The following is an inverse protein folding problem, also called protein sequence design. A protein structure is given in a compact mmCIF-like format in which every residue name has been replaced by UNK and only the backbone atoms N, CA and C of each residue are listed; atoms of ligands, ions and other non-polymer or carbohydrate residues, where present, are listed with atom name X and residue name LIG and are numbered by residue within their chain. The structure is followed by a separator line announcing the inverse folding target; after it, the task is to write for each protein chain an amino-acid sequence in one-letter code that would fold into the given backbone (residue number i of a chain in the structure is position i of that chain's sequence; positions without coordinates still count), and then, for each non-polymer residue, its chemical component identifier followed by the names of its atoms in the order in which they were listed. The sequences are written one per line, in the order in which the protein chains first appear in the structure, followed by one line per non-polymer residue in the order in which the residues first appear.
data_IF_397705508558
#
_entry.id   IF_397705508558
#
_cell.length_a   1.000
_cell.length_b   1.000
_cell.length_c   1.000
_cell.angle_alpha   90.00
_cell.angle_beta   90.00
_cell.angle_gamma   90.00
#
_symmetry.space_group_name_H-M   'P 1'
#
loop_
_entity.id
_entity.type
_entity.pdbx_description
1 polymer ?
#
# COMPACT_ATOMS: atom_id res chain seq x y z
N UNK A 1 13.71 -30.56 0.07
CA UNK A 1 14.51 -29.71 1.54
C UNK A 1 13.49 -28.69 1.06
N UNK A 2 12.68 -28.27 2.41
CA UNK A 2 12.44 -26.37 2.69
C UNK A 2 13.73 -25.54 2.89
N UNK A 3 13.59 -25.22 1.70
CA UNK A 3 14.87 -23.85 1.58
C UNK A 3 13.80 -22.53 3.17
N UNK A 4 14.46 -22.50 3.47
CA UNK A 4 14.73 -21.50 4.76
C UNK A 4 14.63 -20.32 4.57
N UNK A 5 13.68 -19.65 4.09
CA UNK A 5 13.40 -17.70 3.43
C UNK A 5 14.55 -17.02 5.06
N UNK A 6 15.22 -16.21 4.30
CA UNK A 6 15.74 -14.75 5.18
C UNK A 6 15.26 -14.43 5.53
N UNK A 7 15.55 -13.87 7.16
CA UNK A 7 14.74 -13.11 8.24
C UNK A 7 15.70 -11.59 8.27
N UNK A 8 16.74 -11.59 7.60
CA UNK A 8 17.73 -10.27 7.47
C UNK A 8 16.63 -9.34 6.93
N UNK A 9 16.74 -8.25 6.85
CA UNK A 9 15.52 -7.07 5.92
C UNK A 9 16.49 -7.00 5.06
N UNK A 10 16.46 -6.64 3.59
CA UNK A 10 16.27 -6.83 2.05
C UNK A 10 17.37 -5.03 1.56
N UNK A 11 18.30 -4.87 1.49
CA UNK A 11 18.74 -3.32 1.06
C UNK A 11 17.83 -3.11 -0.07
N UNK A 12 17.14 -1.68 0.25
CA UNK A 12 16.70 -0.95 -0.70
C UNK A 12 17.65 0.05 -1.84
N UNK A 13 18.18 -0.81 -2.76
CA UNK A 13 19.28 -0.09 -3.59
C UNK A 13 19.52 1.62 -3.86
N UNK A 14 18.26 2.31 -3.96
CA UNK A 14 17.20 3.87 -4.10
C UNK A 14 17.68 4.41 -3.31
N UNK A 15 18.34 4.09 -1.85
CA UNK A 15 18.68 4.85 -0.90
C UNK A 15 19.49 4.38 -0.10
N UNK A 16 20.17 5.05 0.71
CA UNK A 16 21.38 4.97 1.79
C UNK A 16 20.64 4.16 3.22
N UNK A 17 21.29 3.42 3.62
CA UNK A 17 20.61 2.66 5.04
C UNK A 17 19.09 2.16 5.03
N UNK A 18 18.43 2.29 4.07
CA UNK A 18 17.50 1.99 3.71
C UNK A 18 17.00 0.13 3.29
N UNK A 19 16.23 -0.16 4.53
CA UNK A 19 16.12 -1.35 3.96
C UNK A 19 14.46 -1.51 3.93
N UNK A 20 13.87 -3.22 3.08
CA UNK A 20 12.77 -3.62 2.49
C UNK A 20 12.63 -4.44 3.91
N UNK A 21 11.03 -5.11 3.89
CA UNK A 21 10.56 -6.28 4.64
C UNK A 21 11.57 -7.04 4.60
N UNK A 22 12.04 -8.60 5.14
CA UNK A 22 12.42 -10.07 4.87
C UNK A 22 12.36 -10.86 4.43
N UNK A 23 12.53 -11.79 3.08
CA UNK A 23 11.73 -12.83 2.39
C UNK A 23 11.07 -13.16 3.09
N UNK A 24 11.33 -13.76 4.27
CA UNK A 24 10.31 -14.13 5.34
C UNK A 24 9.01 -13.90 6.10
N UNK A 25 9.43 -12.50 6.10
CA UNK A 25 7.97 -11.67 6.34
C UNK A 25 7.21 -11.51 5.10
N UNK A 26 7.88 -11.37 4.17
CA UNK A 26 6.90 -11.13 2.56
C UNK A 26 6.28 -11.91 2.46
N UNK A 27 6.96 -13.45 2.71
CA UNK A 27 6.56 -14.55 2.42
C UNK A 27 4.91 -14.80 3.60
N UNK A 28 4.66 -13.98 4.66
CA UNK A 28 3.96 -14.12 5.74
C UNK A 28 2.97 -13.47 5.77
N UNK A 29 3.27 -12.34 5.20
CA UNK A 29 2.11 -11.25 5.58
C UNK A 29 2.15 -10.41 3.88
N UNK A 30 2.07 -11.26 2.49
CA UNK A 30 1.48 -10.58 1.40
C UNK A 30 2.00 -11.97 1.18
N UNK A 31 0.90 -11.89 -0.09
CA UNK A 31 0.50 -12.74 -1.25
C UNK A 31 -0.24 -12.38 -2.90
N UNK A 32 0.31 -13.23 -3.80
CA UNK A 32 0.06 -12.34 -5.57
C UNK A 32 -1.54 -12.14 -5.09
N UNK A 33 -2.36 -12.69 -4.59
CA UNK A 33 -3.97 -12.26 -4.70
C UNK A 33 -4.30 -11.93 -3.47
N UNK A 34 -5.31 -10.79 -3.74
CA UNK A 34 -6.14 -10.32 -2.36
C UNK A 34 -7.12 -11.59 -2.21
N UNK A 35 -8.12 -11.20 -1.35
CA UNK A 35 -9.36 -12.09 -1.12
C UNK A 35 -10.33 -11.04 -1.13
N UNK A 36 -10.48 -9.79 -2.28
CA UNK A 36 -11.43 -9.24 -2.68
C UNK A 36 -12.49 -10.04 -3.28
N UNK A 37 -13.56 -10.00 -2.79
CA UNK A 37 -15.00 -10.27 -3.31
C UNK A 37 -16.41 -9.10 -3.03
N UNK A 38 -17.55 -10.09 -3.46
CA UNK A 38 -18.76 -9.14 -3.00
C UNK A 38 -18.90 -8.13 -3.58
N UNK A 39 -18.94 -7.95 -4.66
CA UNK A 39 -18.82 -6.55 -5.79
C UNK A 39 -19.93 -6.59 -6.44
N UNK A 40 -21.46 -6.94 -5.68
CA UNK A 40 -22.62 -6.24 -6.43
C UNK A 40 -23.27 -5.22 -5.68
N UNK A 41 -23.56 -4.33 -6.36
CA UNK A 41 -24.13 -2.89 -5.68
C UNK A 41 -25.27 -2.49 -6.48
N UNK A 42 -26.38 -3.41 -6.59
CA UNK A 42 -27.27 -3.44 -7.37
C UNK A 42 -28.05 -1.83 -7.23
N UNK A 43 -27.41 -0.56 -6.76
CA UNK A 43 -28.41 0.58 -6.96
C UNK A 43 -26.86 1.37 -6.13
N UNK A 44 -26.34 1.55 -7.81
CA UNK A 44 -24.80 2.23 -7.09
C UNK A 44 -25.05 4.30 -7.51
N UNK A 45 -24.41 4.85 -6.43
CA UNK A 45 -24.39 5.87 -6.34
C UNK A 45 -23.96 6.83 -8.20
N UNK A 46 -24.83 7.70 -8.26
CA UNK A 46 -24.86 8.57 -9.60
C UNK A 46 -24.87 9.89 -9.30
N UNK A 47 -24.96 10.34 -8.09
CA UNK A 47 -24.72 11.74 -7.80
C UNK A 47 -23.61 12.34 -8.00
N UNK A 48 -22.72 13.30 -7.75
CA UNK A 48 -21.39 13.90 -8.00
C UNK A 48 -20.67 14.14 -6.77
N UNK A 49 -20.72 13.41 -5.41
CA UNK A 49 -20.05 13.27 -4.58
C UNK A 49 -18.61 12.32 -5.18
N UNK A 50 -17.76 13.07 -4.54
CA UNK A 50 -16.31 12.27 -4.66
C UNK A 50 -15.49 11.94 -3.24
N UNK A 51 -14.65 11.29 -3.46
CA UNK A 51 -13.98 11.31 -1.92
C UNK A 51 -12.63 11.38 -2.22
N UNK A 52 -12.59 12.15 -0.95
CA UNK A 52 -10.78 12.58 -0.95
C UNK A 52 -9.63 11.38 -0.37
N UNK A 53 -8.70 10.98 -0.97
CA UNK A 53 -8.21 9.99 -0.56
C UNK A 53 -6.72 10.82 -0.01
N UNK A 54 -6.59 10.84 0.92
CA UNK A 54 -5.40 11.59 1.36
C UNK A 54 -3.64 10.33 1.55
N UNK A 55 -2.88 10.31 0.42
CA UNK A 55 -2.09 9.44 0.76
C UNK A 55 -0.58 9.64 1.21
N UNK A 56 0.33 8.80 1.74
CA UNK A 56 1.53 9.27 1.67
C UNK A 56 2.21 9.52 0.51
N UNK A 57 3.31 10.54 0.61
CA UNK A 57 3.92 11.08 -0.71
C UNK A 57 5.37 10.49 0.75
N UNK A 58 5.98 10.06 0.75
CA UNK A 58 7.18 9.58 1.59
C UNK A 58 7.24 8.42 1.85
N UNK A 59 8.13 7.37 1.47
CA UNK A 59 8.52 6.33 1.38
C UNK A 59 9.45 5.68 2.43
N UNK A 60 10.25 5.93 3.02
CA UNK A 60 11.43 6.18 3.89
C UNK A 60 11.11 6.28 5.53
N UNK A 61 10.88 5.25 6.44
CA UNK A 61 10.69 5.86 7.91
C UNK A 61 11.39 5.46 8.75
N UNK A 62 12.37 6.80 9.11
CA UNK A 62 13.16 6.73 10.25
C UNK A 62 12.94 5.60 11.75
N UNK A 63 14.00 4.44 11.68
CA UNK A 63 13.64 3.83 12.92
C UNK A 63 15.20 4.36 14.02
N UNK A 64 14.58 3.98 15.25
CA UNK A 64 15.27 3.93 16.51
C UNK A 64 16.71 3.86 16.59
N UNK A 65 17.31 2.77 15.81
CA UNK A 65 18.45 2.50 15.05
C UNK A 65 19.37 2.98 14.47
N UNK A 66 18.38 4.28 13.49
CA UNK A 66 19.10 4.92 12.54
C UNK A 66 19.20 4.32 11.18
N UNK A 67 18.64 3.33 10.87
CA UNK A 67 18.01 2.58 9.18
C UNK A 67 16.72 3.37 8.97
N UNK A 68 16.79 3.29 7.31
CA UNK A 68 15.30 4.28 7.14
C UNK A 68 14.42 2.20 6.76
N UNK A 69 13.18 2.12 7.06
CA UNK A 69 12.22 1.00 7.09
C UNK A 69 11.62 1.71 5.15
N UNK A 70 12.01 0.73 4.00
CA UNK A 70 11.06 1.36 2.62
C UNK A 70 9.97 1.13 3.10
N UNK A 71 9.03 2.12 3.24
CA UNK A 71 7.88 1.50 2.86
C UNK A 71 6.96 2.30 2.37
N UNK A 72 5.59 2.72 2.43
CA UNK A 72 4.19 3.30 1.56
C UNK A 72 3.27 2.84 1.78
N UNK A 73 1.90 3.60 1.22
CA UNK A 73 0.74 3.35 1.96
C UNK A 73 0.49 1.69 1.03
N UNK A 74 0.07 0.80 2.09
CA UNK A 74 -0.31 -0.31 2.04
C UNK A 74 -1.43 -0.38 0.45
N UNK A 75 -0.79 -1.34 -0.76
CA UNK A 75 -1.92 -1.35 -1.83
C UNK A 75 -2.80 -2.18 -1.50
N UNK A 76 -3.14 -3.31 -0.80
CA UNK A 76 -4.34 -3.73 -0.36
C UNK A 76 -5.43 -2.37 0.52
N UNK A 77 -4.35 -2.20 1.68
CA UNK A 77 -5.41 -1.51 2.30
C UNK A 77 -5.85 0.06 1.72
N UNK A 78 -5.14 0.10 0.72
CA UNK A 78 -5.38 1.18 -0.39
C UNK A 78 -6.61 1.59 -1.44
N UNK A 79 -6.48 -0.18 -2.04
CA UNK A 79 -6.81 -0.21 -3.41
C UNK A 79 -8.20 -0.86 -3.08
N UNK A 80 -8.00 -2.08 -2.06
CA UNK A 80 -9.54 -2.62 -1.96
C UNK A 80 -10.63 -1.92 -1.64
N UNK A 81 -10.65 -0.67 -0.40
CA UNK A 81 -11.60 -0.16 -0.70
C UNK A 81 -12.26 0.69 -1.38
N UNK A 82 -10.81 1.79 -2.00
CA UNK A 82 -11.58 2.11 -3.37
C UNK A 82 -11.80 1.50 -4.77
N UNK A 83 -11.37 0.43 -4.58
CA UNK A 83 -12.11 -0.79 -5.60
C UNK A 83 -14.03 -1.17 -5.09
N UNK A 84 -14.17 -1.31 -3.93
CA UNK A 84 -15.35 -1.48 -3.55
C UNK A 84 -16.26 0.26 -3.67
N UNK A 85 -15.41 1.33 -3.60
CA UNK A 85 -16.17 2.53 -3.56
C UNK A 85 -16.22 3.14 -4.97
N UNK A 86 -15.52 2.86 -5.83
CA UNK A 86 -15.46 2.53 -7.35
C UNK A 86 -16.68 1.93 -7.81
N UNK A 87 -16.70 0.78 -7.75
CA UNK A 87 -17.60 -0.31 -8.21
C UNK A 87 -19.21 0.42 -7.36
N UNK A 88 -19.41 1.11 -6.14
CA UNK A 88 -20.69 1.83 -5.98
C UNK A 88 -20.90 3.13 -6.42
N UNK A 89 -19.95 3.30 -7.60
CA UNK A 89 -20.51 4.64 -8.21
C UNK A 89 -19.76 5.69 -7.80
N UNK A 90 -18.84 5.81 -7.19
CA UNK A 90 -17.62 7.12 -6.80
C UNK A 90 -16.92 7.14 -7.41
N UNK A 91 -15.85 8.29 -7.53
CA UNK A 91 -14.86 9.06 -8.17
C UNK A 91 -14.41 9.41 -6.53
N UNK A 92 -12.46 9.61 -7.23
CA UNK A 92 -11.24 9.64 -6.31
C UNK A 92 -11.14 10.91 -6.95
N UNK A 93 -10.42 12.02 -6.10
CA UNK A 93 -9.15 12.94 -5.79
C UNK A 93 -7.99 12.73 -4.62
N UNK A 94 -6.88 12.58 -5.21
CA UNK A 94 -6.10 11.99 -4.63
C UNK A 94 -5.24 12.89 -4.31
N UNK A 95 -4.72 13.08 -2.96
CA UNK A 95 -4.18 14.35 -2.42
C UNK A 95 -2.51 13.56 -1.45
N UNK A 96 -2.41 14.14 -1.45
CA UNK A 96 -0.41 14.56 -0.24
C UNK A 96 -0.31 15.53 -0.09
N UNK A 97 0.56 15.86 1.26
CA UNK A 97 0.51 17.29 1.64
C UNK A 97 1.61 17.61 1.04
N UNK A 98 2.23 17.75 0.69
CA UNK A 98 3.19 17.84 -0.44
C UNK A 98 2.69 18.73 -1.99
N UNK A 99 1.98 17.46 -2.69
CA UNK A 99 1.48 17.55 -4.01
C UNK A 99 2.69 16.28 -4.62
N UNK A 100 3.36 15.88 -4.05
CA UNK A 100 4.19 15.04 -4.32
C UNK A 100 3.69 13.75 -4.85
N UNK A 101 4.02 12.76 -5.55
CA UNK A 101 3.85 11.33 -6.42
C UNK A 101 3.11 10.63 -4.92
N UNK A 102 2.42 9.87 -4.75
CA UNK A 102 2.34 8.58 -3.92
C UNK A 102 3.21 7.68 -3.93
N UNK A 103 3.40 7.08 -2.59
CA UNK A 103 4.19 5.91 -2.43
C UNK A 103 4.16 4.83 -2.17
N UNK A 104 4.41 3.84 -2.90
CA UNK A 104 4.01 2.33 -2.68
C UNK A 104 5.32 1.48 -1.68
#
# INVERSE_FOLDING_TARGET
MTVQTSKNPQVDIAEDNAFFPSEYSLSQYTSPVSDLDGVDYPKPYRGKHKILVIAADERYLPTDNGKLFSTGNHPIETLLPLYHLHAAGFEFEVATISGLMTKF
#
